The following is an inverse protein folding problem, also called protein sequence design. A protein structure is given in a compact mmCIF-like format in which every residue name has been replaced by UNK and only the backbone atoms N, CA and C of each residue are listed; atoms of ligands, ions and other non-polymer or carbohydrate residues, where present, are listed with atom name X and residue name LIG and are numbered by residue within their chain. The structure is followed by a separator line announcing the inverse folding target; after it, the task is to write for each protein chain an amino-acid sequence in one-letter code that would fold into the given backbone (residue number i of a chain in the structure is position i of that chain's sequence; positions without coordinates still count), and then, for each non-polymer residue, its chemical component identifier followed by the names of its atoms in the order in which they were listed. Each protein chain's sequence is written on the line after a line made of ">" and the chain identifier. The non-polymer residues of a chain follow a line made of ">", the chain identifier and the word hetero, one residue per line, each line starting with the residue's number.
data_IF_222344874444
#
_entry.id   IF_222344874444
#
_cell.length_a   1.000
_cell.length_b   1.000
_cell.length_c   1.000
_cell.angle_alpha   90.00
_cell.angle_beta   90.00
_cell.angle_gamma   90.00
#
_symmetry.space_group_name_H-M   'P 1'
#
loop_
_entity.id
_entity.type
_entity.pdbx_description
1 polymer ?
#
# COMPACT_ATOMS: atom_id res chain seq x y z
N UNK A 1 5.88 -34.00 -10.92
CA UNK A 1 4.98 -32.95 -9.85
C UNK A 1 6.33 -33.52 -8.64
N UNK A 2 6.74 -32.06 -7.99
CA UNK A 2 7.41 -32.48 -7.04
C UNK A 2 6.62 -31.70 -5.86
N UNK A 3 6.06 -32.57 -4.60
CA UNK A 3 5.05 -32.01 -3.06
C UNK A 3 6.20 -31.07 -2.30
N UNK A 4 5.77 -30.22 -2.24
CA UNK A 4 6.09 -29.08 -1.71
C UNK A 4 5.55 -29.48 -0.35
N UNK A 5 6.67 -29.16 1.08
CA UNK A 5 6.06 -29.44 2.14
C UNK A 5 5.42 -27.88 2.76
N UNK A 6 4.63 -28.09 3.98
CA UNK A 6 3.74 -26.44 4.42
C UNK A 6 4.79 -25.71 4.49
N UNK A 7 6.19 -25.69 5.21
CA UNK A 7 7.14 -24.44 5.17
C UNK A 7 7.44 -24.23 3.71
N UNK A 8 7.85 -24.89 2.56
CA UNK A 8 7.94 -24.46 1.71
C UNK A 8 7.40 -23.78 0.88
N UNK A 9 6.23 -24.12 0.23
CA UNK A 9 4.99 -23.51 -0.04
C UNK A 9 4.29 -22.42 0.61
N UNK A 10 4.51 -21.95 2.15
CA UNK A 10 4.44 -20.82 2.42
C UNK A 10 5.51 -20.17 2.12
N UNK A 11 6.86 -20.35 2.44
CA UNK A 11 7.75 -19.67 1.05
C UNK A 11 7.84 -19.11 -0.07
N UNK A 12 7.09 -19.88 -0.93
CA UNK A 12 6.58 -19.68 -2.29
C UNK A 12 5.86 -19.43 -2.31
N UNK A 13 4.73 -18.59 -1.16
CA UNK A 13 3.80 -17.65 -1.64
C UNK A 13 4.14 -16.21 -1.24
N UNK A 14 4.86 -16.09 0.06
CA UNK A 14 5.93 -15.20 0.65
C UNK A 14 6.34 -14.59 -0.34
N UNK A 15 7.40 -15.15 -1.26
CA UNK A 15 8.46 -14.60 -2.38
C UNK A 15 7.21 -14.28 -3.40
N UNK A 16 6.68 -14.73 -3.87
CA UNK A 16 5.43 -14.51 -5.05
C UNK A 16 5.10 -12.92 -4.50
N UNK A 17 4.51 -12.86 -2.84
CA UNK A 17 4.05 -11.91 -2.69
C UNK A 17 4.93 -10.41 -2.96
N UNK A 18 5.95 -11.01 -2.85
CA UNK A 18 7.39 -10.03 -2.92
C UNK A 18 7.36 -8.75 -4.33
N UNK A 19 6.55 -8.01 -4.22
CA UNK A 19 6.61 -7.00 -4.88
C UNK A 19 7.30 -5.69 -4.58
N UNK A 20 8.55 -5.39 -5.02
CA UNK A 20 9.41 -4.28 -4.92
C UNK A 20 8.86 -2.99 -5.35
N UNK A 21 7.78 -2.06 -4.52
CA UNK A 21 7.44 -1.01 -4.48
C UNK A 21 8.31 0.52 -4.70
N UNK A 22 9.18 0.93 -5.57
CA UNK A 22 9.74 2.15 -5.69
C UNK A 22 8.82 3.37 -5.80
N UNK A 23 9.01 4.43 -4.88
CA UNK A 23 8.53 5.24 -4.78
C UNK A 23 9.06 6.45 -5.59
N UNK A 24 8.69 6.77 -6.83
CA UNK A 24 9.79 7.90 -7.77
C UNK A 24 8.66 8.94 -7.63
N UNK A 25 9.62 10.04 -8.01
CA UNK A 25 8.74 11.55 -8.21
C UNK A 25 8.19 11.66 -9.63
N UNK A 26 8.62 10.73 -10.52
CA UNK A 26 8.06 10.56 -11.66
C UNK A 26 7.10 9.55 -11.71
N UNK A 27 6.50 8.57 -11.15
CA UNK A 27 5.36 7.83 -10.93
C UNK A 27 4.48 8.59 -10.19
N UNK A 28 4.77 9.31 -9.02
CA UNK A 28 3.73 10.12 -8.42
C UNK A 28 3.52 11.52 -9.05
N UNK A 29 4.40 12.32 -10.04
CA UNK A 29 3.59 12.96 -11.19
C UNK A 29 2.91 12.18 -11.94
N UNK A 30 3.47 11.32 -12.70
CA UNK A 30 2.66 10.34 -14.11
C UNK A 30 0.94 9.85 -13.08
N UNK A 31 0.55 9.48 -11.87
CA UNK A 31 -0.59 9.29 -11.59
C UNK A 31 -1.44 10.10 -11.48
N UNK A 32 -2.79 9.49 -11.09
CA UNK A 32 -3.77 10.56 -11.41
C UNK A 32 -4.36 10.72 -10.25
N UNK A 33 -4.42 11.59 -9.83
CA UNK A 33 -4.16 12.20 -8.37
C UNK A 33 -5.85 12.49 -7.68
N UNK A 34 -6.56 12.28 -8.61
CA UNK A 34 -8.33 12.66 -8.50
C UNK A 34 -8.52 11.51 -7.29
N UNK A 35 -9.30 11.91 -5.96
CA UNK A 35 -9.48 11.15 -4.93
C UNK A 35 -8.60 10.99 -4.06
N UNK A 36 -7.44 11.75 -4.02
CA UNK A 36 -6.32 11.85 -3.08
C UNK A 36 -6.79 13.43 -2.50
N UNK A 37 -6.30 13.16 -0.84
CA UNK A 37 -6.54 14.70 -0.36
C UNK A 37 -4.80 15.23 -0.61
N UNK A 38 -5.31 16.17 -0.40
CA UNK A 38 -3.43 17.10 -0.58
C UNK A 38 -2.84 16.61 0.71
N UNK A 39 -3.26 16.41 2.08
CA UNK A 39 -2.75 15.99 3.56
C UNK A 39 -2.15 14.40 2.75
N UNK A 40 -2.99 13.69 2.11
CA UNK A 40 -2.31 12.46 1.60
C UNK A 40 -1.63 12.18 0.34
N UNK A 41 -1.20 13.19 -0.52
CA UNK A 41 -0.12 13.59 -1.33
C UNK A 41 0.88 13.94 -0.96
N UNK A 42 0.79 15.07 0.33
CA UNK A 42 2.14 15.42 0.97
C UNK A 42 2.84 14.21 1.37
N UNK A 43 2.12 13.25 2.10
CA UNK A 43 2.64 11.52 2.97
C UNK A 43 3.38 11.25 2.21
N UNK A 44 2.52 10.92 0.46
CA UNK A 44 3.37 10.33 -0.02
C UNK A 44 4.03 10.76 -0.93
N UNK A 45 4.32 12.05 -0.87
CA UNK A 45 6.09 12.61 -1.49
C UNK A 45 6.66 12.46 -0.24
N UNK A 46 6.68 12.47 0.69
CA UNK A 46 7.68 12.10 2.03
C UNK A 46 8.01 10.89 1.84
N UNK A 47 7.38 9.85 1.17
CA UNK A 47 7.88 8.59 1.19
C UNK A 47 8.64 8.44 -0.15
N UNK A 48 9.02 9.51 -1.01
CA UNK A 48 9.70 9.45 -2.33
C UNK A 48 11.24 9.23 -1.94
N UNK A 49 11.52 8.19 -2.85
CA UNK A 49 13.15 7.09 -2.86
C UNK A 49 13.48 5.91 -1.88
N UNK A 50 12.14 6.21 -1.39
CA UNK A 50 11.80 4.68 -0.53
C UNK A 50 11.56 3.41 -1.41
N UNK A 51 12.18 2.29 -1.19
CA UNK A 51 11.39 0.43 -1.81
C UNK A 51 10.72 0.15 -0.74
N UNK A 52 9.73 -0.31 -0.93
CA UNK A 52 9.10 -1.52 0.17
C UNK A 52 8.94 -2.75 -0.61
N UNK A 53 9.29 -4.03 -0.12
CA UNK A 53 9.37 -5.67 -0.35
C UNK A 53 7.89 -5.26 -0.64
N UNK A 54 6.91 -5.46 0.20
CA UNK A 54 5.47 -5.90 0.12
C UNK A 54 4.82 -4.31 0.17
N UNK A 55 3.56 -4.42 -0.46
CA UNK A 55 2.36 -3.30 -0.99
C UNK A 55 1.97 -2.83 0.53
N UNK A 56 1.81 -4.21 1.47
CA UNK A 56 0.59 -3.73 2.71
C UNK A 56 2.63 -2.65 3.40
N UNK A 57 3.32 -2.45 3.04
CA UNK A 57 4.56 -2.14 4.37
C UNK A 57 4.36 -0.76 3.45
N UNK A 58 3.96 0.13 2.64
CA UNK A 58 3.30 1.11 1.74
C UNK A 58 2.30 1.69 2.83
N UNK A 59 1.75 0.79 2.59
CA UNK A 59 0.12 1.66 3.62
C UNK A 59 0.49 1.74 5.08
N UNK A 60 1.69 1.07 5.36
CA UNK A 60 1.58 1.30 6.87
C UNK A 60 2.60 2.19 6.96
N UNK A 61 3.74 2.40 6.34
CA UNK A 61 4.29 3.40 6.45
C UNK A 61 3.70 4.95 5.71
N UNK A 62 2.60 4.84 5.01
CA UNK A 62 1.67 6.13 5.00
C UNK A 62 0.91 6.68 5.83
N UNK A 63 0.55 5.56 7.41
CA UNK A 63 -0.28 5.65 7.92
C UNK A 63 0.45 6.13 9.73
N UNK A 64 1.55 6.02 9.34
CA UNK A 64 2.86 6.37 10.23
C UNK A 64 2.74 7.97 10.20
N UNK A 65 2.82 8.49 8.87
CA UNK A 65 3.06 9.68 8.40
C UNK A 65 2.04 10.54 8.46
N UNK A 66 0.24 10.02 8.26
CA UNK A 66 -1.03 10.54 8.15
C UNK A 66 -1.99 10.03 8.79
N UNK A 67 -2.69 9.93 9.67
CA UNK A 67 -3.74 9.63 10.06
C UNK A 67 -5.05 9.06 8.81
N UNK A 68 -4.76 9.90 7.68
CA UNK A 68 -5.61 10.31 6.42
C UNK A 68 -5.38 8.24 5.92
N UNK A 69 -4.36 8.23 6.16
CA UNK A 69 -3.57 6.68 5.84
C UNK A 69 -4.36 5.58 6.22
N UNK A 70 -4.77 5.71 7.69
CA UNK A 70 -5.25 4.90 8.73
C UNK A 70 -6.27 4.05 8.20
N UNK A 71 -6.02 2.58 8.19
CA UNK A 71 -7.61 2.39 8.63
C UNK A 71 -8.21 1.72 9.94
N UNK A 72 -9.52 2.36 10.36
CA UNK A 72 -9.46 2.76 11.82
C UNK A 72 -10.15 1.89 12.54
N UNK A 73 -10.84 0.67 11.77
CA UNK A 73 -11.16 -0.62 12.16
C UNK A 73 -12.34 -0.18 12.79
N UNK A 74 -12.96 -1.41 13.66
CA UNK A 74 -14.19 -0.50 15.19
C UNK A 74 -15.90 -1.05 14.04
N UNK A 75 -15.79 -1.70 13.18
CA UNK A 75 -17.21 -1.92 12.53
C UNK A 75 -18.25 -1.18 11.74
N UNK A 76 -18.82 -1.22 11.64
CA UNK A 76 -20.17 -0.43 11.01
C UNK A 76 -19.44 0.77 10.78
N UNK A 77 -19.09 1.40 12.05
CA UNK A 77 -18.89 2.93 12.23
C UNK A 77 -17.90 3.62 11.10
N UNK A 78 -16.91 2.73 11.05
CA UNK A 78 -15.68 2.87 10.08
C UNK A 78 -15.96 2.84 8.46
N UNK A 79 -16.93 1.78 8.65
CA UNK A 79 -16.54 0.85 7.45
C UNK A 79 -16.36 1.82 5.56
N UNK A 80 -17.16 2.76 5.34
CA UNK A 80 -17.28 3.76 4.62
C UNK A 80 -15.97 3.84 4.34
N UNK A 81 -15.54 4.38 5.42
CA UNK A 81 -14.10 5.40 5.69
C UNK A 81 -13.05 4.19 5.22
N UNK A 82 -12.84 3.39 6.08
CA UNK A 82 -11.83 2.04 6.00
C UNK A 82 -12.10 1.30 4.15
N UNK A 83 -13.16 1.23 4.08
CA UNK A 83 -13.56 0.88 2.26
C UNK A 83 -12.72 1.83 1.21
N UNK A 84 -12.71 3.44 1.58
CA UNK A 84 -12.13 4.49 1.07
C UNK A 84 -10.71 4.36 1.20
N UNK A 85 -10.44 4.14 2.19
CA UNK A 85 -8.94 4.02 2.57
C UNK A 85 -8.30 2.96 1.65
N UNK A 86 -8.52 1.99 1.79
CA UNK A 86 -8.40 0.37 0.66
C UNK A 86 -8.50 0.81 -0.42
N UNK A 87 -9.66 1.46 -1.13
CA UNK A 87 -9.01 1.68 -2.11
C UNK A 87 -8.47 2.91 -2.87
N UNK A 88 -8.38 3.28 -2.12
CA UNK A 88 -7.05 4.33 -2.51
C UNK A 88 -5.16 3.74 -2.15
N UNK A 89 -5.05 2.70 -1.37
CA UNK A 89 -4.44 2.20 -1.24
C UNK A 89 -4.01 1.29 -1.95
N UNK A 90 -5.14 0.41 -3.04
CA UNK A 90 -5.09 -0.79 -3.83
C UNK A 90 -4.52 0.42 -4.94
N UNK A 91 -5.27 0.84 -5.31
CA UNK A 91 -4.64 2.41 -6.06
C UNK A 91 -3.31 2.52 -6.63
N UNK A 92 -2.40 3.19 -5.01
CA UNK A 92 -1.33 3.21 -5.21
C UNK A 92 -0.55 2.18 -5.21
N UNK A 93 -1.26 0.27 -4.99
CA UNK A 93 -0.38 -0.47 -5.16
C UNK A 93 -0.21 -1.11 -6.86
N UNK A 94 -0.97 -0.16 -7.28
CA UNK A 94 -1.13 -0.96 -8.81
C UNK A 94 -0.15 0.21 -9.66
N UNK A 95 -0.01 1.48 -9.38
CA UNK A 95 0.77 2.25 -9.75
C UNK A 95 2.21 2.28 -9.64
N UNK A 96 2.80 1.54 -8.20
CA UNK A 96 3.72 1.73 -8.30
C UNK A 96 4.17 -0.44 -8.31
#
# INVERSE_FOLDING_TARGET
>A
IVPLSSQQGLKVVEYSLQKSLLITQEKIASMDKKGLSSIQLDALNQLQGQTFNFSWQLGDSLAKISSEWEVRGGGLKNKLHDRKIKQKLAYLYRNF
#
